data_IF_582924935116
#
_entry.id   IF_582924935116
#
_cell.length_a   1.000
_cell.length_b   1.000
_cell.length_c   1.000
_cell.angle_alpha   90.00
_cell.angle_beta   90.00
_cell.angle_gamma   90.00
#
_symmetry.space_group_name_H-M   'P 1'
#
loop_
_entity.id
_entity.type
_entity.pdbx_description
1 polymer ?
#
# COMPACT_ATOMS: atom_id res chain seq x y z
N UNK A 1 9.16 -20.88 0.40
CA UNK A 1 10.11 -21.00 1.90
C UNK A 1 10.93 -19.68 2.01
N UNK A 2 11.60 -19.06 0.59
CA UNK A 2 11.54 -17.38 0.91
C UNK A 2 10.93 -16.77 1.01
N UNK A 3 9.81 -16.93 0.80
CA UNK A 3 8.65 -16.00 1.55
C UNK A 3 8.13 -15.87 3.02
N UNK A 4 7.88 -17.32 3.22
CA UNK A 4 7.74 -18.18 4.55
C UNK A 4 8.80 -17.31 5.60
N UNK A 5 10.14 -17.60 5.43
CA UNK A 5 11.60 -16.74 6.24
C UNK A 5 11.08 -15.87 6.20
N UNK A 6 11.16 -14.94 4.96
CA UNK A 6 10.64 -13.54 5.46
C UNK A 6 9.67 -12.87 5.77
N UNK A 7 8.49 -13.80 5.80
CA UNK A 7 7.42 -12.91 6.79
C UNK A 7 7.52 -13.46 7.96
N UNK A 8 8.58 -14.44 8.45
CA UNK A 8 8.87 -14.56 9.92
C UNK A 8 9.71 -13.02 10.54
N UNK A 9 10.60 -13.13 9.73
CA UNK A 9 11.50 -12.46 9.65
C UNK A 9 11.00 -10.59 9.90
N UNK A 10 10.35 -10.64 9.13
CA UNK A 10 9.36 -9.21 8.96
C UNK A 10 8.66 -8.67 10.14
N UNK A 11 7.58 -10.16 10.90
CA UNK A 11 6.65 -10.26 12.14
C UNK A 11 7.87 -10.00 12.93
N UNK A 12 8.77 -10.59 13.30
CA UNK A 12 9.81 -10.45 14.40
C UNK A 12 10.30 -9.04 14.42
N UNK A 13 10.69 -8.31 12.89
CA UNK A 13 10.93 -6.83 13.08
C UNK A 13 9.86 -5.95 13.73
N UNK A 14 8.53 -6.55 13.04
CA UNK A 14 7.23 -5.29 13.71
C UNK A 14 7.19 -5.62 15.17
N UNK A 15 7.06 -7.02 15.99
CA UNK A 15 7.21 -6.89 16.95
C UNK A 15 7.85 -6.81 17.75
N UNK A 16 9.37 -6.28 17.41
CA UNK A 16 10.60 -5.95 17.63
C UNK A 16 10.88 -3.91 18.08
N UNK A 17 10.06 -3.60 16.73
CA UNK A 17 9.97 -2.57 16.06
C UNK A 17 9.02 -1.44 16.49
N UNK A 18 7.75 -2.34 16.71
CA UNK A 18 6.72 -1.63 16.97
C UNK A 18 6.29 -0.79 18.41
N UNK A 19 6.72 -1.22 19.65
CA UNK A 19 6.85 -0.85 21.10
C UNK A 19 7.52 0.42 21.07
N UNK A 20 9.10 0.67 20.62
CA UNK A 20 9.77 1.79 20.98
C UNK A 20 9.08 2.69 19.67
N UNK A 21 8.34 3.04 18.63
CA UNK A 21 7.48 3.37 17.81
C UNK A 21 6.95 4.02 18.56
N UNK A 22 6.11 3.34 18.68
CA UNK A 22 4.63 3.31 19.62
C UNK A 22 5.10 4.61 20.86
N UNK A 23 6.05 4.50 21.44
CA UNK A 23 6.37 5.24 22.54
C UNK A 23 7.19 6.66 22.22
N UNK A 24 7.88 6.24 20.74
CA UNK A 24 8.17 7.67 20.02
C UNK A 24 6.87 8.58 19.79
N UNK A 25 6.00 7.44 19.44
CA UNK A 25 4.33 8.24 19.06
C UNK A 25 3.61 8.93 20.03
N UNK A 26 3.73 8.37 21.02
CA UNK A 26 2.95 9.27 22.08
C UNK A 26 3.88 10.49 23.03
N UNK A 27 4.63 10.81 22.65
CA UNK A 27 5.24 12.00 22.21
C UNK A 27 4.70 13.08 21.14
N UNK A 28 4.18 12.51 20.37
CA UNK A 28 3.72 13.61 19.29
C UNK A 28 2.25 14.26 19.57
N UNK A 29 2.24 15.66 19.17
CA UNK A 29 0.90 16.29 19.38
C UNK A 29 0.44 16.79 17.91
N UNK A 30 -0.60 17.05 17.79
CA UNK A 30 -1.66 17.57 16.73
C UNK A 30 -0.50 18.29 15.43
N UNK A 31 0.70 18.92 15.85
CA UNK A 31 1.61 19.46 15.28
C UNK A 31 2.78 18.60 14.44
N UNK A 32 2.89 17.40 15.04
CA UNK A 32 3.52 16.49 14.63
C UNK A 32 3.01 15.33 13.69
N UNK A 33 1.82 15.66 14.01
CA UNK A 33 0.46 14.35 13.38
C UNK A 33 0.45 14.91 11.62
N UNK A 34 0.45 16.26 11.95
CA UNK A 34 0.05 17.27 10.63
C UNK A 34 1.73 17.34 9.49
N UNK A 35 2.91 17.05 9.99
CA UNK A 35 3.82 17.17 9.50
C UNK A 35 4.34 16.11 9.14
N UNK A 36 4.03 15.04 10.21
CA UNK A 36 4.09 13.74 9.70
C UNK A 36 3.33 12.88 8.40
N UNK A 37 2.18 13.29 8.40
CA UNK A 37 0.53 13.35 7.29
C UNK A 37 1.49 14.13 6.09
N UNK A 38 2.35 15.06 6.17
CA UNK A 38 2.87 15.91 4.67
C UNK A 38 3.91 15.00 4.49
N UNK A 39 4.57 14.67 5.14
CA UNK A 39 5.61 13.86 4.86
C UNK A 39 5.22 12.54 4.42
N UNK A 40 4.39 11.85 4.93
CA UNK A 40 3.62 10.33 4.14
C UNK A 40 3.20 10.86 2.69
N UNK A 41 2.41 12.14 3.04
CA UNK A 41 2.10 11.77 1.42
C UNK A 41 3.31 12.44 0.37
N UNK A 42 4.11 13.18 0.68
CA UNK A 42 5.04 13.63 -0.16
C UNK A 42 6.05 12.66 -0.06
N UNK A 43 6.37 11.34 0.90
CA UNK A 43 6.72 10.49 0.45
C UNK A 43 6.17 9.56 -0.59
N UNK A 44 4.28 9.47 -0.85
CA UNK A 44 3.98 8.42 -1.75
C UNK A 44 3.71 9.11 -2.97
N UNK A 45 4.27 10.22 -3.35
CA UNK A 45 4.44 10.88 -4.60
C UNK A 45 6.08 10.85 -5.06
N UNK A 46 6.90 10.25 -3.90
CA UNK A 46 7.93 10.21 -4.50
C UNK A 46 8.29 8.80 -4.98
N UNK A 47 7.75 7.91 -4.43
CA UNK A 47 7.72 6.58 -4.90
C UNK A 47 6.61 5.83 -5.79
N UNK A 48 5.43 7.26 -5.96
CA UNK A 48 4.24 7.01 -6.82
C UNK A 48 4.91 6.29 -8.18
N UNK A 49 4.49 5.36 -9.04
CA UNK A 49 5.42 5.07 -10.64
C UNK A 49 4.85 6.33 -11.54
N UNK A 50 6.12 6.59 -12.34
CA UNK A 50 5.19 7.67 -13.45
C UNK A 50 5.62 8.93 -13.06
N UNK A 51 4.40 9.60 -13.68
CA UNK A 51 4.64 11.58 -13.90
C UNK A 51 4.49 12.08 -12.47
N UNK A 52 5.19 13.13 -11.70
CA UNK A 52 5.30 13.59 -10.64
C UNK A 52 4.19 14.61 -9.90
N UNK A 53 3.67 15.36 -11.35
CA UNK A 53 2.87 16.43 -11.70
C UNK A 53 1.20 14.83 -11.24
N UNK A 54 1.48 14.17 -12.14
CA UNK A 54 0.29 13.22 -12.00
C UNK A 54 0.15 12.68 -10.34
N UNK A 55 1.15 12.20 -9.66
CA UNK A 55 0.80 11.71 -8.73
C UNK A 55 0.58 12.70 -7.60
N UNK A 56 0.59 13.66 -7.86
CA UNK A 56 0.49 15.21 -6.95
C UNK A 56 -0.88 15.63 -7.12
N UNK A 57 -1.43 15.49 -8.38
CA UNK A 57 -2.36 15.62 -8.83
C UNK A 57 -3.50 14.87 -8.33
N UNK A 58 -2.92 13.59 -8.05
CA UNK A 58 -3.97 12.16 -7.69
C UNK A 58 -3.90 12.49 -6.07
N UNK A 59 -3.18 13.26 -5.27
CA UNK A 59 -3.24 13.47 -3.90
C UNK A 59 -4.06 14.33 -3.50
N UNK A 60 -3.77 15.66 -3.99
CA UNK A 60 -4.52 16.54 -3.91
C UNK A 60 -6.13 16.71 -3.97
N UNK A 61 -6.73 15.78 -5.10
CA UNK A 61 -7.86 15.35 -5.29
C UNK A 61 -8.33 14.04 -4.42
N UNK A 62 -7.39 13.17 -3.74
CA UNK A 62 -7.93 12.35 -2.63
C UNK A 62 -7.87 13.14 -1.45
N UNK A 63 -7.27 14.09 -1.12
CA UNK A 63 -7.97 15.24 -0.28
C UNK A 63 -8.76 15.98 -0.36
N UNK A 64 -9.26 16.39 -1.60
CA UNK A 64 -10.26 17.01 -1.85
C UNK A 64 -11.71 16.48 -1.56
N UNK A 65 -11.77 14.77 -2.04
CA UNK A 65 -12.28 14.04 -1.79
C UNK A 65 -13.16 13.37 -0.55
N UNK A 66 -11.18 13.40 0.44
CA UNK A 66 -12.09 13.03 1.85
C UNK A 66 -12.61 14.27 2.79
N UNK A 67 -11.87 15.44 1.95
CA UNK A 67 -12.76 16.37 2.74
C UNK A 67 -14.48 16.64 2.33
N UNK A 68 -15.09 15.89 1.98
CA UNK A 68 -16.37 15.49 1.21
C UNK A 68 -17.17 15.29 2.54
N UNK A 69 -18.18 15.92 3.05
CA UNK A 69 -19.19 15.58 4.18
C UNK A 69 -19.08 16.59 5.23
N UNK A 70 -19.76 16.16 6.26
CA UNK A 70 -20.16 17.52 7.44
C UNK A 70 -18.48 17.48 7.78
N UNK A 71 -17.95 18.90 8.45
CA UNK A 71 -17.02 19.18 8.92
C UNK A 71 -17.37 18.83 10.95
N UNK A 72 -16.76 17.70 11.19
CA UNK A 72 -16.79 17.11 12.94
C UNK A 72 -16.49 18.85 13.72
N UNK A 73 -15.55 19.64 13.11
CA UNK A 73 -15.33 20.88 13.75
C UNK A 73 -16.85 22.01 14.43
N UNK A 74 -16.98 22.07 12.54
CA UNK A 74 -18.05 23.14 12.36
C UNK A 74 -19.37 22.64 12.20
N UNK A 75 -19.63 21.09 12.05
CA UNK A 75 -20.93 21.09 11.61
C UNK A 75 -21.63 21.51 10.43
N UNK A 76 -20.86 22.14 9.51
CA UNK A 76 -21.10 22.70 8.17
C UNK A 76 -20.72 21.18 7.10
N UNK A 77 -21.34 21.30 6.18
CA UNK A 77 -21.89 20.07 5.09
C UNK A 77 -20.72 21.30 4.10
N UNK A 78 -19.80 20.20 3.86
CA UNK A 78 -18.78 20.54 2.77
C UNK A 78 -18.75 19.82 1.46
N UNK A 79 -19.00 20.30 0.56
CA UNK A 79 -19.20 19.55 -0.69
C UNK A 79 -20.24 18.74 -1.07
N UNK A 80 -21.51 19.29 -0.29
CA UNK A 80 -22.31 18.21 -0.43
C UNK A 80 -23.10 18.18 -1.53
N UNK A 81 -23.21 19.11 -2.46
CA UNK A 81 -24.05 19.58 -3.29
C UNK A 81 -25.62 19.75 -3.26
N UNK A 82 -25.83 19.82 -2.28
CA UNK A 82 -27.36 19.45 -1.46
C UNK A 82 -27.80 17.90 -1.45
N UNK A 83 -26.66 16.72 -1.63
CA UNK A 83 -27.42 15.67 -2.00
C UNK A 83 -26.52 14.87 -0.34
N UNK A 84 -28.10 14.80 0.41
CA UNK A 84 -28.07 14.15 1.44
C UNK A 84 -26.98 13.14 2.20
N UNK A 85 -26.82 12.17 0.89
CA UNK A 85 -26.10 11.49 0.93
C UNK A 85 -24.26 11.64 0.75
N UNK A 86 -24.14 12.70 0.46
CA UNK A 86 -22.82 13.65 0.09
C UNK A 86 -22.48 13.84 1.50
N UNK A 87 -23.24 14.12 2.66
CA UNK A 87 -23.62 15.16 3.63
C UNK A 87 -22.99 13.89 4.82
N UNK A 88 -22.98 13.01 4.40
CA UNK A 88 -22.50 11.30 5.35
C UNK A 88 -21.04 11.51 4.79
N UNK A 89 -20.22 11.83 3.91
CA UNK A 89 -19.21 11.59 2.80
C UNK A 89 -18.97 10.37 1.83
N UNK A 90 -17.79 10.37 1.60
CA UNK A 90 -18.07 9.47 0.15
C UNK A 90 -17.32 8.27 1.45
N UNK A 91 -18.02 7.50 1.14
CA UNK A 91 -17.28 5.72 1.36
C UNK A 91 -16.25 5.20 0.81
N UNK A 92 -15.13 5.30 1.66
CA UNK A 92 -14.03 4.81 1.42
C UNK A 92 -13.59 3.29 0.63
N UNK A 93 -14.63 2.62 0.73
CA UNK A 93 -15.10 1.19 0.15
C UNK A 93 -15.54 1.48 -1.05
N UNK A 94 -16.44 2.70 -1.28
CA UNK A 94 -16.95 2.46 -2.44
C UNK A 94 -15.59 3.00 -3.63
N UNK A 95 -14.93 4.08 -3.12
CA UNK A 95 -13.77 4.77 -4.21
C UNK A 95 -12.56 3.52 -4.50
N UNK A 96 -12.24 2.93 -3.16
CA UNK A 96 -11.24 1.53 -3.14
C UNK A 96 -11.90 0.71 -4.76
N UNK A 97 -13.17 0.12 -4.09
CA UNK A 97 -13.68 -1.06 -5.14
C UNK A 97 -14.16 -0.61 -6.50
N UNK A 98 -14.31 0.60 -6.28
CA UNK A 98 -14.45 0.91 -7.97
C UNK A 98 -13.12 1.45 -8.62
N UNK A 99 -12.06 1.78 -8.28
CA UNK A 99 -10.70 2.40 -8.93
C UNK A 99 -10.25 0.84 -9.05
N UNK A 100 -9.92 0.10 -7.86
CA UNK A 100 -9.02 -0.87 -7.74
C UNK A 100 -9.93 -2.24 -8.45
N UNK A 101 -11.22 -2.38 -8.23
CA UNK A 101 -12.25 -3.41 -8.71
C UNK A 101 -12.70 -3.54 -10.03
N UNK A 102 -13.58 -2.02 -10.19
CA UNK A 102 -14.38 -1.71 -11.79
C UNK A 102 -13.18 -1.08 -12.09
N UNK A 103 -12.43 -0.28 -12.02
CA UNK A 103 -11.83 0.31 -13.20
C UNK A 103 -10.71 -0.79 -13.51
N UNK A 104 -10.13 -1.70 -12.99
CA UNK A 104 -8.74 -2.98 -13.22
C UNK A 104 -9.55 -3.53 -14.23
N UNK A 105 -10.74 -4.13 -14.12
CA UNK A 105 -11.70 -5.03 -15.10
C UNK A 105 -11.97 -4.26 -16.19
N UNK A 106 -12.21 -2.96 -16.25
CA UNK A 106 -12.66 -2.53 -17.71
C UNK A 106 -11.54 -2.11 -18.50
N UNK A 107 -10.08 -1.65 -17.69
CA UNK A 107 -9.15 -1.21 -18.12
C UNK A 107 -8.30 -2.78 -18.70
N UNK A 108 -8.99 -4.04 -18.14
CA UNK A 108 -7.69 -5.58 -18.69
C UNK A 108 -9.24 -5.85 -19.90
N UNK A 109 -10.40 -5.56 -19.54
CA UNK A 109 -11.42 -5.51 -20.74
C UNK A 109 -10.89 -4.88 -22.42
N UNK A 110 -10.48 -3.30 -22.22
CA UNK A 110 -9.91 -2.64 -22.94
C UNK A 110 -8.67 -3.25 -23.70
N UNK A 111 -7.95 -3.82 -23.19
CA UNK A 111 -6.70 -4.71 -24.40
C UNK A 111 -7.16 -6.01 -25.09
N UNK A 112 -6.57 -5.71 -26.31
CA UNK A 112 -6.69 -7.07 -27.34
C UNK A 112 -6.41 -8.48 -26.40
N UNK A 113 -7.06 -9.49 -27.22
CA UNK A 113 -7.21 -10.88 -26.81
C UNK A 113 -5.60 -11.88 -27.06
N UNK A 114 -5.17 -11.21 -27.86
CA UNK A 114 -3.91 -11.29 -28.59
C UNK A 114 -2.58 -11.66 -28.09
N UNK A 115 -2.35 -11.69 -26.35
CA UNK A 115 -0.77 -11.52 -26.38
C UNK A 115 -1.13 -12.72 -24.62
N UNK A 116 -1.97 -13.57 -24.74
CA UNK A 116 -2.70 -14.68 -23.49
C UNK A 116 -1.85 -16.01 -23.99
N UNK A 117 -0.81 -16.56 -24.09
CA UNK A 117 0.20 -17.74 -23.49
C UNK A 117 -0.08 -18.26 -22.71
N UNK A 118 -0.84 -18.76 -22.11
CA UNK A 118 -0.95 -19.90 -21.02
C UNK A 118 -0.49 -21.38 -21.24
N UNK A 119 0.89 -20.67 -20.31
CA UNK A 119 2.17 -21.63 -20.48
C UNK A 119 1.13 -22.64 -19.58
N UNK A 120 0.59 -24.33 -20.01
CA UNK A 120 0.19 -25.28 -19.40
C UNK A 120 1.51 -26.07 -19.16
N UNK A 121 2.89 -25.93 -18.45
CA UNK A 121 3.36 -26.15 -18.30
C UNK A 121 2.97 -27.44 -16.99
N UNK A 122 3.84 -28.96 -17.23
CA UNK A 122 3.06 -29.24 -16.41
C UNK A 122 4.47 -29.41 -14.88
N UNK A 123 4.46 -28.46 -14.25
CA UNK A 123 5.09 -28.74 -12.64
C UNK A 123 5.65 -29.77 -12.13
N UNK A 124 6.76 -30.37 -12.44
CA UNK A 124 7.69 -30.95 -11.69
C UNK A 124 8.79 -30.79 -10.99
N UNK A 125 8.91 -31.69 -9.66
CA UNK A 125 9.56 -31.13 -8.83
C UNK A 125 9.82 -29.72 -7.81
N UNK A 126 8.86 -30.10 -6.97
CA UNK A 126 8.05 -29.20 -6.29
C UNK A 126 9.01 -28.86 -4.88
N UNK A 127 10.02 -29.76 -4.38
CA UNK A 127 11.36 -29.32 -3.70
C UNK A 127 12.13 -29.09 -3.98
N UNK A 128 12.93 -28.28 -3.67
CA UNK A 128 14.22 -27.60 -4.05
C UNK A 128 15.39 -28.75 -3.74
N UNK A 129 16.46 -28.65 -4.70
CA UNK A 129 17.92 -29.19 -4.30
C UNK A 129 18.44 -28.72 -3.17
N UNK A 130 19.57 -29.47 -2.53
CA UNK A 130 20.25 -28.65 -1.52
C UNK A 130 21.09 -27.80 -2.60
N UNK A 131 21.58 -28.01 -3.81
CA UNK A 131 22.15 -26.41 -4.57
C UNK A 131 21.71 -25.34 -4.55
N UNK A 132 20.26 -25.84 -4.87
CA UNK A 132 18.85 -24.84 -5.07
C UNK A 132 19.13 -23.96 -3.55
N UNK A 133 19.12 -25.05 -2.61
CA UNK A 133 19.05 -24.35 -1.18
C UNK A 133 20.14 -23.23 -0.84
N UNK A 134 21.66 -23.36 -1.17
CA UNK A 134 22.66 -22.81 -1.09
C UNK A 134 22.67 -21.55 -2.03
N UNK A 135 22.01 -21.42 -3.42
CA UNK A 135 22.38 -20.71 -4.22
C UNK A 135 21.07 -20.08 -3.84
N UNK A 136 19.43 -20.09 -2.98
CA UNK A 136 18.78 -19.32 -2.78
C UNK A 136 18.59 -18.25 -1.68
N UNK A 137 19.42 -18.74 -0.44
CA UNK A 137 19.61 -18.42 0.91
C UNK A 137 20.11 -16.93 1.15
N UNK A 138 21.39 -16.66 0.03
CA UNK A 138 21.90 -15.22 0.14
C UNK A 138 21.05 -14.18 -0.62
N UNK A 139 20.05 -14.89 -1.26
CA UNK A 139 19.00 -13.70 -2.02
C UNK A 139 18.08 -13.88 -1.41
N UNK A 140 17.81 -14.64 -1.03
CA UNK A 140 16.38 -15.00 -0.04
C UNK A 140 17.00 -13.28 1.41
N UNK A 141 18.29 -13.67 1.64
CA UNK A 141 18.53 -12.79 2.90
C UNK A 141 18.54 -11.13 2.75
N UNK A 142 19.00 -10.95 1.35
CA UNK A 142 18.97 -9.53 0.69
C UNK A 142 17.55 -8.78 0.62
N UNK A 143 16.56 -9.69 -0.45
CA UNK A 143 15.59 -9.81 -0.42
C UNK A 143 15.03 -9.31 0.69
N UNK A 144 14.87 -10.43 1.67
CA UNK A 144 14.47 -9.63 3.23
C UNK A 144 14.65 -8.69 4.06
N UNK A 145 16.37 -8.39 3.55
CA UNK A 145 16.37 -6.92 4.25
C UNK A 145 16.17 -5.68 3.75
N UNK A 146 16.18 -5.78 1.68
CA UNK A 146 15.68 -5.06 1.01
C UNK A 146 14.21 -4.19 1.13
N UNK A 147 13.32 -5.68 1.41
CA UNK A 147 11.80 -5.53 1.82
C UNK A 147 10.99 -5.03 3.16
N UNK A 148 11.92 -5.21 3.86
CA UNK A 148 11.74 -5.16 5.86
C UNK A 148 12.23 -3.57 5.69
N UNK A 149 13.48 -3.21 5.00
CA UNK A 149 13.27 -1.47 5.10
C UNK A 149 12.54 -0.71 4.32
N UNK A 150 11.94 -1.19 3.00
CA UNK A 150 11.38 -0.44 1.79
C UNK A 150 10.01 -0.44 2.42
N UNK A 151 8.92 -1.66 2.85
CA UNK A 151 8.12 -1.97 3.53
C UNK A 151 7.74 -0.79 4.66
N UNK A 152 8.89 0.05 5.63
CA UNK A 152 7.44 1.12 6.00
C UNK A 152 7.90 1.78 5.50
N UNK A 153 8.36 2.66 4.49
CA UNK A 153 8.32 3.61 3.28
C UNK A 153 6.89 3.67 3.05
N UNK A 154 6.42 4.71 3.13
CA UNK A 154 5.04 5.02 2.48
C UNK A 154 5.00 5.79 1.06
N UNK A 155 4.39 4.89 -0.06
CA UNK A 155 4.62 4.79 -1.15
C UNK A 155 4.37 4.02 -2.13
N UNK A 156 3.92 2.40 -1.65
CA UNK A 156 4.08 1.18 -2.40
C UNK A 156 5.82 0.13 -2.46
N UNK A 157 6.48 1.00 -0.89
CA UNK A 157 7.95 0.36 -0.70
C UNK A 157 7.49 -1.19 -0.74
N UNK A 158 6.64 -2.00 -0.69
CA UNK A 158 6.59 -3.63 -0.84
C UNK A 158 7.15 -3.95 -2.27
N UNK A 159 6.33 -3.07 -3.37
CA UNK A 159 6.20 -3.61 -5.00
C UNK A 159 7.52 -3.27 -5.59
N UNK A 160 7.65 -2.08 -4.94
CA UNK A 160 9.15 -1.40 -5.36
C UNK A 160 10.50 -2.57 -4.40
N UNK A 161 10.79 -2.79 -3.48
CA UNK A 161 11.28 -3.77 -3.08
C UNK A 161 11.79 -4.96 -3.74
N UNK A 162 10.48 -5.49 -4.10
CA UNK A 162 10.32 -6.67 -4.83
C UNK A 162 11.01 -6.47 -6.36
N UNK A 163 11.05 -5.40 -6.77
CA UNK A 163 11.65 -5.24 -8.11
C UNK A 163 13.25 -4.71 -8.00
N UNK A 164 13.09 -3.96 -6.76
CA UNK A 164 15.03 -3.73 -6.52
C UNK A 164 15.76 -4.64 -6.63
N UNK A 165 14.84 -5.79 -5.59
CA UNK A 165 15.54 -7.18 -5.25
C UNK A 165 15.83 -7.60 -6.14
N UNK A 166 15.22 -7.86 -7.45
CA UNK A 166 15.53 -8.48 -8.57
C UNK A 166 16.40 -7.84 -9.47
N UNK A 167 16.37 -6.62 -9.30
CA UNK A 167 18.01 -5.39 -10.49
C UNK A 167 19.07 -5.68 -9.60
N UNK A 168 18.91 -6.16 -8.04
CA UNK A 168 19.86 -6.25 -7.31
C UNK A 168 20.32 -7.41 -7.75
N UNK A 169 19.50 -8.89 -7.33
CA UNK A 169 20.03 -9.93 -7.88
C UNK A 169 20.64 -9.82 -9.44
N UNK A 170 19.92 -9.18 -10.52
CA UNK A 170 20.35 -9.15 -12.04
C UNK A 170 21.82 -8.45 -12.36
N UNK A 171 21.91 -8.10 -11.29
CA UNK A 171 23.45 -7.14 -11.21
C UNK A 171 24.75 -7.61 -10.70
N UNK A 172 24.03 -8.56 -9.39
CA UNK A 172 24.98 -9.07 -8.75
C UNK A 172 25.37 -10.37 -10.05
N UNK A 173 26.67 -10.39 -10.08
CA UNK A 173 27.91 -11.73 -10.80
C UNK A 173 27.31 -12.84 -10.52
N UNK A 174 27.22 -13.88 -11.93
CA UNK A 174 26.48 -15.16 -11.94
C UNK A 174 27.84 -16.24 -11.27
N UNK A 175 27.69 -16.86 -10.44
CA UNK A 175 29.21 -17.91 -10.14
C UNK A 175 28.43 -19.13 -11.38
N UNK A 176 29.94 -19.67 -11.49
CA UNK A 176 29.93 -20.95 -12.17
C UNK A 176 28.85 -21.63 -11.98
N UNK A 177 28.25 -22.18 -12.77
CA UNK A 177 27.27 -23.10 -13.03
C UNK A 177 26.39 -22.65 -12.86
N UNK A 178 25.69 -21.45 -12.43
CA UNK A 178 24.37 -20.79 -12.29
C UNK A 178 23.41 -20.17 -13.55
N UNK A 179 22.85 -21.02 -13.78
CA UNK A 179 21.49 -20.76 -15.10
C UNK A 179 21.76 -19.27 -14.97
N UNK A 180 21.55 -18.45 -16.47
CA UNK A 180 21.18 -17.10 -16.38
C UNK A 180 20.12 -16.49 -16.19
N UNK A 181 20.10 -15.66 -15.74
CA UNK A 181 18.68 -14.81 -15.73
C UNK A 181 17.12 -14.87 -16.68
N UNK A 182 16.14 -14.87 -16.42
CA UNK A 182 15.53 -15.26 -17.47
C UNK A 182 15.10 -16.86 -18.15
N UNK A 183 16.24 -17.38 -17.54
CA UNK A 183 16.30 -19.21 -17.98
C UNK A 183 15.90 -20.13 -17.00
N UNK A 184 15.08 -19.37 -15.67
CA UNK A 184 14.96 -20.29 -14.68
C UNK A 184 15.76 -19.77 -13.51
N UNK A 185 16.32 -18.98 -13.48
CA UNK A 185 17.40 -18.78 -12.01
C UNK A 185 16.61 -18.82 -10.92
N UNK A 186 17.44 -19.57 -9.77
CA UNK A 186 15.91 -19.67 -8.77
C UNK A 186 16.00 -17.95 -8.07
N UNK A 187 17.55 -17.48 -8.21
CA UNK A 187 17.34 -15.99 -7.05
C UNK A 187 16.46 -14.97 -7.74
N UNK A 188 16.27 -15.41 -9.11
CA UNK A 188 15.18 -14.45 -9.77
C UNK A 188 13.65 -14.50 -9.39
N UNK A 189 13.55 -15.20 -8.54
CA UNK A 189 12.06 -15.28 -7.78
C UNK A 189 12.45 -15.06 -6.50
N UNK A 190 13.01 -16.32 -5.72
CA UNK A 190 13.65 -16.21 -3.92
C UNK A 190 13.84 -14.76 -3.64
N UNK A 191 14.50 -14.01 -4.13
CA UNK A 191 14.73 -12.36 -3.66
C UNK A 191 13.41 -11.78 -3.92
N UNK A 192 12.93 -11.63 -5.35
CA UNK A 192 11.67 -10.53 -5.40
C UNK A 192 10.57 -11.05 -3.96
N UNK A 193 10.30 -12.91 -3.97
CA UNK A 193 9.46 -13.32 -3.16
C UNK A 193 9.30 -12.72 -1.59
N UNK A 194 10.45 -12.95 -1.14
CA UNK A 194 11.21 -12.62 0.05
C UNK A 194 11.33 -11.26 0.25
N UNK A 195 11.43 -10.05 -0.70
CA UNK A 195 10.99 -8.82 -0.37
C UNK A 195 9.86 -8.13 -0.28
N UNK A 196 8.79 -8.55 -1.48
CA UNK A 196 7.34 -8.96 -1.39
C UNK A 196 6.85 -9.17 0.09
N UNK A 197 6.87 -10.33 0.41
CA UNK A 197 6.60 -10.75 2.04
C UNK A 197 7.01 -10.02 2.91
N UNK A 198 8.48 -10.07 3.16
CA UNK A 198 8.91 -9.06 4.17
C UNK A 198 8.65 -7.62 3.95
N UNK A 199 8.16 -6.90 3.40
CA UNK A 199 7.51 -5.45 3.03
C UNK A 199 6.61 -5.52 3.57
N UNK A 200 5.75 -6.52 3.14
CA UNK A 200 3.98 -6.73 3.22
C UNK A 200 3.84 -6.72 5.34
N UNK A 201 4.75 -7.32 5.69
CA UNK A 201 4.83 -7.47 7.23
C UNK A 201 5.12 -6.25 7.45
N UNK A 202 5.90 -5.79 7.21
CA UNK A 202 6.57 -4.49 8.02
C UNK A 202 6.01 -3.36 7.49
N UNK A 203 5.33 -3.32 6.55
CA UNK A 203 4.12 -1.87 6.18
C UNK A 203 3.17 -1.92 7.48
N UNK A 204 3.00 -3.23 8.33
CA UNK A 204 2.09 -2.70 9.34
C UNK A 204 2.84 -2.33 10.39
N UNK A 205 3.80 -1.63 10.42
CA UNK A 205 4.41 -1.31 11.18
C UNK A 205 4.07 0.13 11.53
N UNK A 206 4.20 0.84 10.43
CA UNK A 206 3.75 2.41 10.47
C UNK A 206 2.28 2.87 10.25
N UNK A 207 1.57 1.92 9.90
CA UNK A 207 -0.07 1.66 9.90
C UNK A 207 -0.48 1.67 11.56
N UNK A 208 0.11 0.61 12.41
CA UNK A 208 0.01 -0.13 13.46
C UNK A 208 0.52 1.08 15.15
N UNK A 209 1.58 1.70 14.17
CA UNK A 209 2.44 2.48 15.22
C UNK A 209 2.17 3.89 15.27
N UNK A 210 1.80 4.20 13.83
CA UNK A 210 1.81 5.89 13.75
C UNK A 210 0.07 6.16 12.80
N UNK A 211 -0.62 5.27 12.45
CA UNK A 211 -1.82 5.42 12.28
C UNK A 211 -1.51 5.85 10.32
N UNK A 212 -0.20 5.61 9.72
CA UNK A 212 -0.33 6.24 8.36
C UNK A 212 0.02 5.03 7.45
N UNK A 213 -1.03 4.71 6.27
CA UNK A 213 -0.91 3.80 5.79
C UNK A 213 0.47 3.80 4.63
N UNK A 214 1.61 2.95 4.59
CA UNK A 214 2.53 3.28 3.66
C UNK A 214 2.10 2.68 2.24
N UNK A 215 0.89 2.10 1.96
CA UNK A 215 0.81 1.71 0.70
C UNK A 215 -0.84 1.39 0.57
N UNK A 216 -1.96 1.70 -0.69
CA UNK A 216 -2.84 1.36 -1.07
C UNK A 216 -3.69 0.30 -0.38
N UNK A 217 -3.14 -0.89 0.18
CA UNK A 217 -3.39 -2.09 0.73
C UNK A 217 -3.95 -1.95 1.84
N UNK A 218 -2.69 -1.36 3.13
CA UNK A 218 -2.58 -0.59 3.78
C UNK A 218 -3.72 0.39 4.24
N UNK A 219 -3.92 1.08 3.49
CA UNK A 219 -4.98 2.43 3.43
C UNK A 219 -6.37 1.52 3.67
N UNK A 220 -6.39 0.16 2.50
CA UNK A 220 -7.69 -0.61 2.87
C UNK A 220 -7.86 -0.86 4.10
N UNK A 221 -6.61 -1.26 4.89
CA UNK A 221 -6.86 -1.99 6.41
C UNK A 221 -7.49 -0.55 7.29
N UNK A 222 -6.44 0.45 7.14
CA UNK A 222 -7.41 1.46 8.12
C UNK A 222 -8.94 1.44 7.77
N UNK A 223 -9.41 1.59 6.55
CA UNK A 223 -10.61 1.62 6.11
C UNK A 223 -11.28 0.25 7.01
N UNK A 224 -10.59 -0.65 6.72
CA UNK A 224 -11.48 -1.59 7.57
C UNK A 224 -11.73 -1.77 9.02
N UNK A 225 -10.21 -1.14 9.93
CA UNK A 225 -10.06 -1.07 11.68
C UNK A 225 -11.24 0.43 11.78
N UNK A 226 -11.46 1.20 10.88
CA UNK A 226 -12.51 2.52 10.76
C UNK A 226 -14.09 1.93 11.12
N UNK A 227 -14.06 0.67 9.93
CA UNK A 227 -15.15 0.23 9.88
C UNK A 227 -15.85 -0.67 11.40
N UNK A 228 -14.64 -1.58 11.97
CA UNK A 228 -14.83 -1.79 13.45
C UNK A 228 -14.55 -1.07 14.31
N UNK A 229 -14.64 0.07 14.59
CA UNK A 229 -14.74 1.25 15.52
C UNK A 229 -13.07 1.10 16.05
N UNK A 230 -11.92 0.43 15.03
CA UNK A 230 -10.52 0.56 15.75
C UNK A 230 -9.97 1.56 14.92
N UNK A 231 -9.11 2.85 15.66
CA UNK A 231 -8.41 4.17 14.89
C UNK A 231 -6.97 3.45 15.13
N UNK A 232 -6.72 2.96 13.76
CA UNK A 232 -4.92 2.88 13.72
C UNK A 232 -4.24 3.86 14.12
N UNK A 233 -2.71 3.71 15.05
CA UNK A 233 -2.21 4.32 15.66
C UNK A 233 -1.80 3.61 16.95
N UNK A 234 -0.83 4.46 17.96
CA UNK A 234 -0.19 4.30 18.94
C UNK A 234 -1.08 3.94 20.12
N UNK A 235 -2.25 4.17 20.22
CA UNK A 235 -3.43 3.70 21.05
C UNK A 235 -3.31 2.29 20.69
N UNK A 236 -3.52 1.62 19.48
CA UNK A 236 -3.77 0.35 19.10
C UNK A 236 -3.25 -0.67 20.26
N UNK A 237 -2.16 -0.57 20.12
CA UNK A 237 -0.97 -1.09 21.42
C UNK A 237 -1.57 -1.48 22.67
N UNK A 238 -2.43 -0.18 23.19
CA UNK A 238 -2.77 -0.24 24.68
C UNK A 238 -4.31 -0.70 24.64
N UNK A 239 -4.64 0.08 23.91
CA UNK A 239 -6.77 0.17 24.11
C UNK A 239 -7.43 -1.30 23.59
N UNK A 240 -6.20 -1.87 22.49
CA UNK A 240 -6.54 -3.24 21.82
C UNK A 240 -5.64 -3.97 21.75
N UNK A 241 -4.71 -4.04 23.36
CA UNK A 241 -3.80 -5.36 23.13
C UNK A 241 -3.77 -6.41 22.67
N UNK A 242 -5.45 -7.08 23.04
CA UNK A 242 -5.47 -8.36 22.28
C UNK A 242 -5.04 -8.68 20.62
N UNK A 243 -5.75 -7.63 20.33
CA UNK A 243 -6.17 -7.20 18.46
C UNK A 243 -4.74 -7.30 18.15
N UNK A 244 -3.57 -6.37 19.02
CA UNK A 244 -2.28 -5.77 18.52
C UNK A 244 -1.47 -7.28 18.39
N UNK A 245 -1.24 -7.95 19.54
CA UNK A 245 -0.27 -9.13 20.03
C UNK A 245 -0.95 -10.49 18.77
N UNK A 246 -2.26 -10.24 19.06
CA UNK A 246 -3.21 -11.26 18.41
C UNK A 246 -2.89 -11.33 16.61
N UNK A 247 -2.92 -10.15 15.84
CA UNK A 247 -2.76 -10.00 14.94
C UNK A 247 -1.03 -10.33 14.35
N UNK A 248 -0.51 -9.89 15.44
CA UNK A 248 1.18 -10.14 15.57
C UNK A 248 1.87 -11.86 15.26
N UNK A 249 0.58 -12.63 16.21
CA UNK A 249 0.67 -13.85 16.36
C UNK A 249 0.02 -14.74 15.01
N UNK A 250 -1.07 -13.94 14.38
CA UNK A 250 -1.91 -14.78 13.85
C UNK A 250 -1.04 -14.64 12.26
N UNK A 251 0.08 -13.48 12.21
CA UNK A 251 1.30 -13.18 10.81
C UNK A 251 1.91 -14.01 11.04
N UNK A 252 2.54 -15.19 11.87
CA UNK A 252 2.84 -15.98 12.02
C UNK A 252 2.30 -17.12 11.96
N UNK A 253 0.98 -17.78 12.21
CA UNK A 253 0.28 -19.00 11.94
C UNK A 253 -0.21 -18.86 10.42
N UNK A 254 -0.29 -17.32 10.07
CA UNK A 254 -1.09 -17.15 8.61
C UNK A 254 0.12 -17.67 7.11
N UNK A 255 1.54 -17.17 7.70
CA UNK A 255 2.63 -17.36 7.27
C UNK A 255 2.78 -18.80 7.33
N UNK A 256 2.12 -19.77 8.42
CA UNK A 256 2.71 -21.29 8.23
C UNK A 256 1.77 -21.68 7.52
N UNK A 257 0.61 -20.93 7.46
CA UNK A 257 -0.77 -21.37 6.85
C UNK A 257 -0.76 -21.16 5.19
N UNK A 258 0.10 -20.45 4.91
CA UNK A 258 0.17 -19.92 3.37
C UNK A 258 1.21 -21.24 2.72
N UNK A 259 2.25 -21.80 3.20
CA UNK A 259 2.70 -23.09 2.98
C UNK A 259 1.88 -24.08 3.22
N UNK A 260 1.32 -24.37 3.89
CA UNK A 260 0.20 -25.35 4.05
C UNK A 260 -0.82 -25.46 3.02
N UNK A 261 -0.95 -24.21 2.70
CA UNK A 261 -2.19 -24.31 2.01
C UNK A 261 -1.11 -24.05 0.04
N UNK A 262 -0.49 -23.30 -0.10
CA UNK A 262 0.11 -22.79 -1.15
C UNK A 262 0.99 -24.22 -2.06
N UNK A 263 1.58 -24.83 -1.27
CA UNK A 263 2.28 -26.15 -2.39
C UNK A 263 1.07 -27.35 -2.81
N UNK A 264 0.08 -27.56 -1.42
CA UNK A 264 -0.68 -28.81 -2.24
C UNK A 264 -1.79 -28.34 -2.96
N UNK A 265 -2.39 -26.64 -3.44
CA UNK A 265 -3.39 -26.11 -3.67
C UNK A 265 -2.63 -25.43 -5.36
N UNK A 266 -1.26 -25.91 -4.99
CA UNK A 266 -0.44 -25.38 -6.48
C UNK A 266 -1.13 -25.65 -8.17
N UNK A 267 -1.61 -27.17 -8.01
CA UNK A 267 -2.79 -27.55 -8.90
C UNK A 267 -4.10 -26.39 -9.00
N UNK A 268 -4.71 -26.25 -8.38
CA UNK A 268 -5.20 -25.72 -8.30
C UNK A 268 -5.22 -23.97 -8.85
N UNK A 269 -4.44 -23.60 -7.84
CA UNK A 269 -4.07 -22.30 -8.40
C UNK A 269 -3.77 -21.63 -10.12
N UNK A 270 -3.15 -23.02 -10.27
CA UNK A 270 -2.28 -22.89 -11.68
C UNK A 270 -3.91 -22.87 -12.51
N UNK A 271 -5.44 -23.92 -12.02
CA UNK A 271 -6.26 -24.06 -13.19
C UNK A 271 -6.93 -22.46 -13.02
N UNK A 272 -6.72 -22.13 -11.54
CA UNK A 272 -7.54 -20.74 -11.32
C UNK A 272 -7.12 -19.89 -12.49
N UNK A 273 -6.17 -20.03 -13.27
CA UNK A 273 -5.39 -18.69 -13.87
C UNK A 273 -6.18 -19.11 -15.69
N UNK A 274 -6.98 -20.26 -16.00
CA UNK A 274 -7.67 -20.65 -16.85
C UNK A 274 -9.10 -20.66 -16.70
N UNK A 275 -9.65 -19.77 -15.41
CA UNK A 275 -11.04 -19.21 -15.71
C UNK A 275 -11.19 -18.10 -16.34
N UNK A 276 -12.24 -18.58 -17.03
CA UNK A 276 -12.73 -17.57 -18.03
C UNK A 276 -13.24 -16.31 -17.92
N UNK A 277 -12.59 -15.22 -18.43
CA UNK A 277 -12.94 -13.57 -17.59
C UNK A 277 -14.15 -13.76 -18.25
N UNK A 278 -15.30 -14.05 -18.61
CA UNK A 278 -16.87 -14.32 -19.25
C UNK A 278 -17.65 -14.63 -17.93
N UNK A 279 -16.90 -15.10 -17.03
CA UNK A 279 -17.56 -15.54 -15.39
C UNK A 279 -16.44 -14.58 -14.09
N UNK A 280 -15.17 -14.58 -15.07
CA UNK A 280 -14.35 -13.99 -13.29
C UNK A 280 -14.92 -12.67 -12.76
N UNK A 281 -14.97 -11.87 -14.15
CA UNK A 281 -15.46 -10.14 -14.35
C UNK A 281 -17.00 -10.37 -13.95
N UNK A 282 -17.70 -11.06 -14.19
CA UNK A 282 -19.41 -10.48 -13.61
C UNK A 282 -19.47 -10.97 -12.36
N UNK A 283 -18.41 -12.04 -11.45
CA UNK A 283 -18.70 -12.61 -10.09
C UNK A 283 -17.85 -11.74 -9.55
N UNK A 284 -16.70 -10.72 -10.04
CA UNK A 284 -16.15 -9.86 -9.09
C UNK A 284 -16.83 -8.60 -9.09
N UNK A 285 -17.29 -7.89 -10.09
CA UNK A 285 -18.50 -6.89 -10.06
C UNK A 285 -19.41 -6.69 -9.11
N UNK A 286 -20.44 -8.25 -9.31
CA UNK A 286 -21.25 -8.47 -8.78
C UNK A 286 -20.47 -8.76 -6.97
N UNK A 287 -19.84 -9.31 -6.53
CA UNK A 287 -19.35 -9.48 -4.92
C UNK A 287 -18.75 -7.67 -4.48
N UNK A 288 -18.21 -6.99 -5.32
CA UNK A 288 -18.34 -5.81 -5.14
C UNK A 288 -19.08 -5.04 -4.92
N UNK A 289 -20.28 -4.99 -5.87
CA UNK A 289 -21.73 -4.54 -5.28
C UNK A 289 -22.03 -4.76 -3.90
N UNK A 290 -22.13 -6.70 -3.46
CA UNK A 290 -22.57 -6.96 -2.51
C UNK A 290 -21.92 -6.46 -1.46
N UNK A 291 -20.25 -6.40 -1.77
CA UNK A 291 -19.31 -5.97 -0.39
C UNK A 291 -19.90 -4.40 0.08
N UNK A 292 -19.80 -3.83 -1.17
CA UNK A 292 -20.18 -2.15 -0.88
C UNK A 292 -21.66 -1.92 -0.01
N UNK A 293 -22.70 -2.85 -0.44
CA UNK A 293 -23.91 -2.79 -0.27
C UNK A 293 -24.03 -2.62 1.41
N UNK A 294 -23.17 -4.09 1.95
CA UNK A 294 -23.07 -4.78 3.58
C UNK A 294 -22.62 -4.01 4.13
N UNK A 295 -21.84 -2.40 3.76
CA UNK A 295 -21.46 -1.95 4.86
C UNK A 295 -22.43 -0.69 5.76
N UNK A 296 -22.93 -0.44 4.93
CA UNK A 296 -23.93 0.49 4.90
C UNK A 296 -25.34 0.55 4.63
N UNK A 297 -25.91 -0.93 3.99
CA UNK A 297 -27.27 -0.82 3.55
C UNK A 297 -27.51 -0.05 2.61
N UNK A 298 -26.71 1.01 1.96
CA UNK A 298 -26.75 1.85 0.94
C UNK A 298 -26.56 1.51 -0.52
N UNK A 299 -27.52 2.03 -1.41
CA UNK A 299 -27.66 2.04 -2.75
C UNK A 299 -26.97 2.90 -3.14
N UNK A 300 -26.72 4.19 -2.40
CA UNK A 300 -26.10 5.31 -3.49
C UNK A 300 -24.38 5.03 -3.57
N UNK A 301 -23.80 4.46 -2.15
CA UNK A 301 -22.96 3.19 -2.96
C UNK A 301 -22.11 2.66 -3.37
N UNK A 302 -23.35 1.83 -3.92
CA UNK A 302 -23.35 1.26 -5.52
C UNK A 302 -23.07 1.82 -6.52
N UNK A 303 -24.15 2.79 -6.68
CA UNK A 303 -23.38 3.64 -7.89
C UNK A 303 -22.16 4.45 -7.74
N UNK A 304 -21.70 4.58 -6.71
CA UNK A 304 -20.54 5.18 -6.11
C UNK A 304 -19.40 4.43 -6.64
N UNK A 305 -19.50 3.43 -6.59
CA UNK A 305 -18.39 2.50 -6.80
C UNK A 305 -18.49 2.26 -8.58
N UNK A 306 -19.53 2.48 -9.47
CA UNK A 306 -20.10 2.30 -10.90
C UNK A 306 -19.11 3.65 -11.56
N UNK A 307 -19.67 4.96 -10.54
CA UNK A 307 -18.92 6.02 -10.99
C UNK A 307 -17.21 5.89 -10.93
N UNK A 308 -16.70 5.63 -9.78
CA UNK A 308 -15.36 5.14 -9.86
C UNK A 308 -14.47 4.02 -10.46
N UNK A 309 -15.16 3.56 -10.78
CA UNK A 309 -15.33 1.89 -11.93
C UNK A 309 -14.58 2.95 -13.17
N UNK A 310 -15.39 4.36 -13.36
CA UNK A 310 -15.36 4.80 -14.70
C UNK A 310 -13.85 5.60 -14.83
N UNK A 311 -14.29 6.46 -13.26
CA UNK A 311 -12.85 7.26 -13.23
C UNK A 311 -11.18 6.90 -12.89
N UNK A 312 -11.52 5.21 -12.46
CA UNK A 312 -10.40 4.21 -12.09
C UNK A 312 -9.92 3.68 -13.74
N UNK A 313 -10.93 3.62 -14.54
CA UNK A 313 -10.26 3.53 -16.16
C UNK A 313 -9.95 4.85 -16.59
N UNK A 314 -10.42 5.95 -16.30
CA UNK A 314 -9.67 7.32 -16.78
C UNK A 314 -8.88 7.28 -16.79
N UNK A 315 -8.43 6.99 -14.84
CA UNK A 315 -6.66 7.01 -14.41
C UNK A 315 -6.23 5.97 -15.40
N UNK A 316 -6.22 4.99 -15.36
CA UNK A 316 -5.83 4.29 -16.30
C UNK A 316 -5.57 4.35 -17.40
N UNK A 317 -6.39 4.93 -18.10
CA UNK A 317 -6.08 5.76 -19.62
C UNK A 317 -5.33 6.81 -19.53
N UNK A 318 -4.99 7.67 -18.48
CA UNK A 318 -4.18 8.73 -18.15
C UNK A 318 -2.87 8.28 -18.18
N UNK A 319 -2.83 7.58 -17.46
CA UNK A 319 -1.15 6.74 -16.60
C UNK A 319 -1.03 7.55 -15.35
N UNK A 320 -2.35 7.73 -14.42
CA UNK A 320 -2.72 7.79 -13.66
C UNK A 320 -2.44 6.97 -12.47
N UNK A 321 -1.74 6.60 -11.10
CA UNK A 321 -1.94 5.59 -10.26
C UNK A 321 -2.71 6.35 -9.12
N UNK A 322 -3.76 5.15 -8.98
CA UNK A 322 -4.61 5.46 -8.08
C UNK A 322 -4.54 5.63 -6.67
N UNK A 323 -3.19 4.70 -6.18
CA UNK A 323 -2.60 4.42 -4.61
C UNK A 323 -2.62 6.17 -4.05
N UNK A 324 -1.61 7.35 -4.80
CA UNK A 324 -1.42 8.69 -3.86
C UNK A 324 -3.00 8.99 -3.99
N UNK A 325 -4.15 8.74 -4.43
CA UNK A 325 -5.51 9.45 -4.28
C UNK A 325 -5.89 8.40 -3.10
N UNK A 326 -5.90 7.45 -3.01
CA UNK A 326 -6.48 6.55 -1.61
C UNK A 326 -5.72 7.09 -0.32
N UNK A 327 -4.72 7.25 -0.49
CA UNK A 327 -3.69 8.21 0.12
C UNK A 327 -4.17 8.95 1.22
N UNK A 328 -4.40 10.64 -0.04
CA UNK A 328 -4.65 11.42 0.26
C UNK A 328 -5.83 11.78 0.68
N UNK A 329 -7.07 10.16 -0.15
CA UNK A 329 -8.80 10.31 0.66
C UNK A 329 -8.41 10.37 2.40
N UNK A 330 -7.88 9.36 2.62
CA UNK A 330 -7.49 8.95 4.22
C UNK A 330 -7.33 9.60 4.85
N UNK A 331 -5.74 10.50 4.78
CA UNK A 331 -4.80 11.10 5.36
C UNK A 331 -5.70 12.41 5.44
N UNK A 332 -6.18 12.91 4.78
CA UNK A 332 -6.93 14.31 4.20
C UNK A 332 -7.86 14.79 5.42
N UNK A 333 -8.54 14.35 5.83
CA UNK A 333 -9.30 14.77 7.31
C UNK A 333 -8.49 14.58 8.08
N UNK A 334 -7.40 13.87 8.62
CA UNK A 334 -6.58 13.33 9.53
C UNK A 334 -5.73 14.49 9.94
N UNK A 335 -5.34 14.64 8.33
CA UNK A 335 -4.01 16.40 8.19
C UNK A 335 -5.09 17.43 9.08
N UNK A 336 -6.19 17.45 8.26
CA UNK A 336 -7.29 18.87 8.29
C UNK A 336 -7.36 19.28 10.14
N UNK A 337 -7.51 17.75 10.46
CA UNK A 337 -8.22 18.02 11.97
C UNK A 337 -6.71 18.41 12.98
N UNK A 338 -5.50 17.92 12.62
CA UNK A 338 -4.59 18.38 13.35
C UNK A 338 -4.01 19.33 12.75
N UNK A 339 -3.80 20.29 11.55
CA UNK A 339 -3.78 21.15 11.30
C UNK A 339 -4.38 22.26 12.43
N UNK A 340 -5.86 22.27 12.15
CA UNK A 340 -6.77 22.77 13.23
C UNK A 340 -6.44 22.69 14.33
N UNK A 341 -6.10 21.81 15.07
CA UNK A 341 -5.96 21.43 16.56
C UNK A 341 -4.19 22.28 16.85
N UNK A 342 -3.36 22.20 16.27
CA UNK A 342 -2.69 22.61 16.45
C UNK A 342 -2.47 24.27 16.22
N UNK A 343 -3.00 24.74 15.45
CA UNK A 343 -3.51 26.74 15.44
C UNK A 343 -4.26 26.77 16.08
N UNK A 344 -5.25 26.08 17.25
CA UNK A 344 -6.18 26.25 18.07
C UNK A 344 -5.14 26.24 19.63
N UNK A 345 -4.67 25.34 19.57
CA UNK A 345 -3.75 25.35 21.00
C UNK A 345 -2.74 26.22 20.47
N UNK A 346 -2.22 26.73 19.79
CA UNK A 346 -1.17 27.63 19.25
C UNK A 346 -1.63 29.23 19.11
N UNK A 347 -2.94 29.13 19.37
CA UNK A 347 -3.79 30.89 18.85
C UNK A 347 -3.45 31.40 17.82
N UNK A 348 -3.48 30.42 16.51
CA UNK A 348 -3.41 31.04 15.47
C UNK A 348 -2.02 30.63 14.87
N UNK A 349 -0.89 30.83 15.59
CA UNK A 349 0.87 30.56 15.31
C UNK A 349 0.98 29.47 14.29
N UNK A 350 1.55 29.87 13.45
CA UNK A 350 2.27 28.88 12.63
C UNK A 350 3.66 28.10 12.81
N UNK A 351 4.33 29.17 13.78
CA UNK A 351 5.02 29.22 14.02
C UNK A 351 5.42 28.04 15.33
N UNK A 352 4.67 26.86 15.49
CA UNK A 352 4.51 25.95 16.37
C UNK A 352 5.09 24.81 15.74
N UNK A 353 4.91 24.86 14.27
CA UNK A 353 5.28 23.64 13.16
C UNK A 353 6.85 23.79 12.96
N UNK A 354 7.32 24.66 12.97
CA UNK A 354 8.89 24.95 13.85
C UNK A 354 9.84 25.05 14.82
N UNK A 355 9.28 25.60 15.33
CA UNK A 355 9.65 25.51 17.22
C UNK A 355 9.13 24.30 17.69
N UNK A 356 8.34 23.64 17.84
CA UNK A 356 8.17 22.18 17.89
C UNK A 356 9.66 21.35 17.10
N UNK A 357 10.27 20.61 17.63
CA UNK A 357 11.62 20.12 16.99
C UNK A 357 11.20 18.96 16.20
N UNK A 358 10.30 18.00 16.69
CA UNK A 358 9.79 16.51 16.02
C UNK A 358 9.10 17.44 14.52
N UNK A 359 8.30 18.12 14.61
CA UNK A 359 7.44 18.45 13.87
C UNK A 359 8.44 19.57 12.63
N UNK A 360 9.46 20.24 12.59
CA UNK A 360 10.31 21.02 11.96
C UNK A 360 11.29 19.92 11.41
N UNK A 361 11.68 18.79 12.06
CA UNK A 361 12.52 17.74 11.47
C UNK A 361 11.96 16.98 9.96
N UNK A 362 10.74 16.56 10.51
CA UNK A 362 9.17 16.16 9.92
C UNK A 362 9.28 16.88 8.62
N UNK A 363 9.01 18.52 8.53
CA UNK A 363 8.93 19.32 7.85
C UNK A 363 10.14 19.48 6.81
N UNK A 364 11.20 19.20 7.26
CA UNK A 364 12.61 19.35 6.80
C UNK A 364 13.14 18.25 6.09
N UNK A 365 12.72 17.25 6.80
CA UNK A 365 12.89 15.50 5.66
C UNK A 365 11.80 15.69 4.24
N UNK A 366 10.46 16.02 4.94
CA UNK A 366 9.47 16.51 3.76
C UNK A 366 10.19 17.98 2.48
N UNK A 367 10.15 18.36 2.58
CA UNK A 367 10.90 18.98 2.41
C UNK A 367 12.38 18.96 1.61
N UNK A 368 13.02 18.42 1.92
CA UNK A 368 14.55 17.64 1.63
C UNK A 368 13.46 16.54 0.65
N UNK A 369 12.68 15.92 0.82
CA UNK A 369 12.39 14.32 0.08
C UNK A 369 12.22 15.35 -1.26
N UNK A 370 11.05 16.41 -1.27
CA UNK A 370 10.47 17.44 -2.08
C UNK A 370 11.37 17.53 -2.77
N UNK A 371 12.32 18.53 -2.79
CA UNK A 371 13.43 18.97 -3.50
C UNK A 371 14.43 17.62 -4.14
N UNK A 372 14.56 16.77 -4.02
CA UNK A 372 15.63 15.92 -4.37
C UNK A 372 14.96 15.35 -5.79
N UNK A 373 13.88 14.96 -5.60
CA UNK A 373 13.02 14.44 -6.21
C UNK A 373 12.20 16.08 -7.69
N UNK A 374 12.37 17.09 -7.22
CA UNK A 374 12.39 17.83 -8.59
C UNK A 374 13.98 18.72 -8.82
N UNK A 375 14.67 17.72 -8.25
CA UNK A 375 16.34 17.92 -9.25
C UNK A 375 16.00 17.15 -10.52
N UNK A 376 16.86 17.74 -11.60
CA UNK A 376 16.95 17.29 -12.66
C UNK A 376 17.09 16.32 -13.40
N UNK A 377 18.14 16.14 -12.35
CA UNK A 377 19.12 14.51 -12.44
C UNK A 377 18.82 13.45 -11.96
N UNK A 378 17.24 13.50 -10.89
CA UNK A 378 16.75 12.05 -10.33
C UNK A 378 15.36 12.18 -11.05
N UNK A 379 14.75 13.38 -12.03
CA UNK A 379 13.99 13.13 -12.79
C UNK A 379 13.97 12.38 -13.97
N UNK A 380 15.22 12.50 -14.60
CA UNK A 380 15.50 11.78 -16.18
C UNK A 380 15.70 10.35 -15.83
N UNK A 381 16.45 10.24 -14.46
CA UNK A 381 16.90 8.64 -14.01
C UNK A 381 15.47 7.65 -13.66
N UNK A 382 14.57 8.79 -13.05
CA UNK A 382 13.27 8.03 -13.10
C UNK A 382 12.50 7.82 -13.94
N UNK A 383 12.68 8.25 -15.17
CA UNK A 383 11.44 8.18 -16.62
C UNK A 383 12.46 6.88 -17.37
N UNK A 384 14.10 7.17 -16.92
CA UNK A 384 14.47 5.84 -17.76
C UNK A 384 14.31 4.67 -16.48
N UNK A 385 14.35 4.25 -15.40
CA UNK A 385 13.63 3.40 -14.27
C UNK A 385 12.82 2.80 -14.46
N UNK A 386 11.44 3.33 -14.56
CA UNK A 386 10.34 3.22 -14.72
C UNK A 386 9.57 3.13 -16.25
N UNK A 387 10.08 2.88 -17.42
CA UNK A 387 9.98 2.53 -18.33
C UNK A 387 10.52 1.48 -19.12
N UNK A 388 9.69 0.40 -18.82
CA UNK A 388 9.76 -1.12 -19.55
C UNK A 388 9.78 -0.80 -21.27
N UNK A 389 11.37 -1.47 -21.24
CA UNK A 389 11.65 -2.33 -22.71
C UNK A 389 10.91 -3.67 -22.76
#
# INVERSE_FOLDING_TARGET
LGSFFAGCVGTLILAAFAPPLTELAFKFGPAEYFSLMILGLIGAVVLASGSLLKAIAMIVLGLLMGLVGTDVNSGVARYSFDIPELTDGIGFVAIAMGVFGYGEIIANLSRPDDEREVFTAKVSGLFPTKEDFKRMLPAVLRGTALGSALGILPGGGALLAAFAAYTIEKKTKLKPGEVPFGKGNIRGVAAPESANNAGAQTSFIPLLTLGIPPNAVMALMVGAMTIHNIQPGPQVMTSNPELFWGLIASMWLGNAMLIILNLPLIGMWIKLLSVPYKYLFPAIVLFCAIGVYSTNNNTFDIWMVGIFGLVGYTFFKLGCEPAPLLLGFILGPMMEENLRRSLLLSRGDWSVFVTRPISASLLAAAALLLIIVLLPAVKSKREEAFVED
#
